data_IF_208784535138
#
_entry.id   IF_208784535138
#
_cell.length_a   1.000
_cell.length_b   1.000
_cell.length_c   1.000
_cell.angle_alpha   90.00
_cell.angle_beta   90.00
_cell.angle_gamma   90.00
#
_symmetry.space_group_name_H-M   'P 1'
#
loop_
_entity.id
_entity.type
_entity.pdbx_description
1 polymer ?
#
# COMPACT_ATOMS: atom_id res chain seq x y z
N UNK A 1 24.98 -3.66 -4.73
CA UNK A 1 23.25 -3.85 -3.47
C UNK A 1 22.77 -4.58 -3.88
N UNK A 2 21.75 -5.80 -3.03
CA UNK A 2 20.77 -6.32 -3.83
C UNK A 2 19.76 -5.94 -2.72
N UNK A 3 18.85 -4.78 -3.07
CA UNK A 3 17.35 -4.72 -2.54
C UNK A 3 16.99 -6.33 -2.85
N UNK A 4 16.48 -7.26 -1.50
CA UNK A 4 15.28 -7.77 -1.59
C UNK A 4 14.31 -7.25 -2.00
N UNK A 5 13.20 -8.52 -2.97
CA UNK A 5 12.07 -7.86 -3.93
C UNK A 5 10.82 -7.62 -2.94
N UNK A 6 10.77 -7.77 -1.44
CA UNK A 6 10.36 -7.42 -0.31
C UNK A 6 10.73 -5.68 -0.29
N UNK A 7 11.90 -5.31 -0.33
CA UNK A 7 11.97 -3.73 -0.01
C UNK A 7 11.37 -3.38 -0.94
N UNK A 8 11.83 -3.73 -2.38
CA UNK A 8 11.58 -3.27 -3.75
C UNK A 8 10.25 -2.84 -4.27
N UNK A 9 9.74 -3.32 -3.64
CA UNK A 9 8.22 -3.60 -4.03
C UNK A 9 7.68 -2.54 -2.75
N UNK A 10 7.79 -3.16 -1.35
CA UNK A 10 7.41 -1.73 -0.24
C UNK A 10 7.74 -0.42 -0.71
N UNK A 11 8.86 -0.24 -1.24
CA UNK A 11 9.04 1.41 -2.14
C UNK A 11 7.94 1.67 -3.38
N UNK A 12 7.91 0.61 -3.71
CA UNK A 12 6.83 1.18 -5.36
C UNK A 12 6.00 1.23 -4.45
N UNK A 13 5.30 0.48 -3.77
CA UNK A 13 3.97 0.37 -3.03
C UNK A 13 3.70 2.18 -2.34
N UNK A 14 4.98 2.58 -1.23
CA UNK A 14 5.00 4.02 -0.92
C UNK A 14 4.98 5.31 -2.00
N UNK A 15 5.63 4.84 -2.76
CA UNK A 15 5.76 6.54 -4.11
C UNK A 15 4.11 5.76 -4.60
N UNK A 16 3.42 4.89 -4.98
CA UNK A 16 2.32 4.83 -5.54
C UNK A 16 1.24 5.32 -4.85
N UNK A 17 1.26 5.32 -3.55
CA UNK A 17 0.39 6.16 -2.43
C UNK A 17 0.71 7.53 -2.27
N UNK A 18 2.33 7.76 -2.42
CA UNK A 18 2.16 9.13 -2.12
C UNK A 18 1.73 10.35 -3.45
N UNK A 19 1.93 8.77 -4.58
CA UNK A 19 1.01 10.28 -5.84
C UNK A 19 -0.41 10.04 -6.13
N UNK A 20 -1.02 9.42 -4.85
CA UNK A 20 -2.81 9.71 -5.28
C UNK A 20 -2.64 11.00 -4.76
N UNK A 21 -3.78 11.67 -5.01
CA UNK A 21 -4.47 13.11 -5.15
C UNK A 21 -5.24 12.91 -3.55
N UNK A 22 -4.58 13.66 -2.46
CA UNK A 22 -4.77 13.95 -1.32
C UNK A 22 -6.45 13.43 -1.02
N UNK A 23 -6.01 12.59 0.27
CA UNK A 23 -7.25 11.91 0.77
C UNK A 23 -7.19 10.37 0.03
N UNK A 24 -6.70 9.96 -0.74
CA UNK A 24 -7.16 9.33 -1.40
C UNK A 24 -6.67 7.94 -0.94
N UNK A 25 -7.60 6.88 -0.59
CA UNK A 25 -7.28 5.60 -0.05
C UNK A 25 -6.88 4.48 -1.37
N UNK A 26 -5.99 4.04 -1.45
CA UNK A 26 -5.84 2.57 -2.24
C UNK A 26 -6.12 1.53 -1.59
N UNK A 27 -6.40 0.70 -2.01
CA UNK A 27 -6.62 -1.41 -1.87
C UNK A 27 -5.42 -1.71 -2.09
N UNK A 28 -5.48 -2.99 -1.84
CA UNK A 28 -3.85 -3.77 -1.70
C UNK A 28 -4.30 -3.96 -2.90
N UNK A 29 -5.38 -4.17 -3.72
CA UNK A 29 -5.75 -5.08 -5.15
C UNK A 29 -5.10 -4.02 -6.18
N UNK A 30 -5.40 -2.94 -6.06
CA UNK A 30 -4.90 -1.69 -6.85
C UNK A 30 -3.35 -1.65 -7.06
N UNK A 31 -3.00 -2.12 -5.95
CA UNK A 31 -1.54 -2.25 -6.20
C UNK A 31 -0.62 -2.78 -6.67
N UNK A 32 -1.54 -4.28 -6.62
CA UNK A 32 -0.92 -5.52 -7.15
C UNK A 32 -1.09 -5.85 -8.39
N UNK A 33 -2.67 -5.17 -8.63
CA UNK A 33 -3.06 -5.05 -10.61
C UNK A 33 -1.66 -4.02 -11.25
N UNK A 34 -1.38 -2.87 -9.80
CA UNK A 34 -0.45 -2.07 -10.99
C UNK A 34 0.90 -2.55 -11.06
N UNK A 35 1.37 -3.41 -10.40
CA UNK A 35 2.76 -4.40 -9.96
C UNK A 35 2.93 -5.45 -10.58
N UNK A 36 1.95 -5.77 -10.75
CA UNK A 36 1.50 -7.60 -11.20
C UNK A 36 2.33 -8.45 -9.54
N UNK A 37 2.01 -8.35 -8.58
CA UNK A 37 2.35 -8.81 -7.74
C UNK A 37 1.70 -9.77 -6.98
N UNK A 38 2.01 -10.67 -6.54
CA UNK A 38 0.89 -11.93 -6.03
C UNK A 38 -0.05 -10.75 -4.83
N UNK A 39 -1.39 -10.53 -4.20
CA UNK A 39 -1.66 -10.10 -2.97
C UNK A 39 -1.25 -10.77 -1.90
N UNK A 40 -0.95 -12.29 -1.73
CA UNK A 40 0.04 -12.54 -0.41
C UNK A 40 1.12 -11.98 -0.01
N UNK A 41 1.98 -11.68 -1.26
CA UNK A 41 3.07 -11.03 -0.98
C UNK A 41 2.88 -9.82 -0.69
N UNK A 42 1.85 -8.62 -0.90
CA UNK A 42 1.64 -7.10 -1.18
C UNK A 42 0.96 -6.96 0.42
N UNK A 43 -0.26 -8.30 0.70
CA UNK A 43 -0.30 -7.88 2.39
C UNK A 43 0.95 -8.34 3.08
N UNK A 44 1.70 -8.98 3.07
CA UNK A 44 3.10 -8.98 3.68
C UNK A 44 3.92 -7.63 3.98
N UNK A 45 3.53 -6.98 2.79
CA UNK A 45 4.60 -5.51 2.78
C UNK A 45 3.76 -4.76 3.20
N UNK A 46 2.39 -4.49 2.96
CA UNK A 46 1.43 -3.25 3.80
C UNK A 46 1.83 -3.64 5.01
N UNK A 47 1.50 -4.25 5.55
CA UNK A 47 1.37 -5.43 7.08
C UNK A 47 2.86 -4.83 8.03
N UNK A 48 4.18 -4.75 7.20
CA UNK A 48 5.32 -4.88 7.51
C UNK A 48 5.27 -3.15 7.79
N UNK A 49 4.89 -2.56 6.37
CA UNK A 49 4.92 -0.72 6.69
C UNK A 49 3.91 -0.18 7.69
N UNK A 50 2.82 -1.11 7.81
CA UNK A 50 2.04 -0.34 8.71
C UNK A 50 2.86 -0.14 10.48
N UNK A 51 3.33 -2.04 10.54
CA UNK A 51 3.97 -2.08 11.91
C UNK A 51 4.87 -0.90 12.24
N UNK A 52 5.65 -0.59 11.36
CA UNK A 52 6.50 0.41 10.90
C UNK A 52 5.93 1.62 10.92
N UNK A 53 4.87 1.98 11.00
CA UNK A 53 4.31 3.35 10.88
C UNK A 53 4.27 4.20 9.16
N UNK A 54 4.79 3.88 8.35
CA UNK A 54 4.88 4.31 7.37
C UNK A 54 3.32 4.39 6.61
N UNK A 55 2.60 3.45 6.65
CA UNK A 55 1.31 3.71 6.23
C UNK A 55 -0.06 3.14 7.42
N UNK A 56 -0.98 3.59 7.05
CA UNK A 56 -2.25 3.21 7.83
C UNK A 56 -2.52 2.50 7.00
N UNK A 57 -3.52 0.98 7.60
CA UNK A 57 -4.21 0.02 7.05
C UNK A 57 -5.53 0.23 7.96
N UNK A 58 -6.49 0.71 6.84
CA UNK A 58 -7.50 0.37 7.62
C UNK A 58 -8.59 -1.03 6.79
N UNK A 59 -8.53 -1.52 7.96
CA UNK A 59 -10.31 -2.80 7.84
C UNK A 59 -11.38 -2.60 7.42
N UNK A 60 -11.63 -2.49 6.25
CA UNK A 60 -13.16 -2.47 5.83
C UNK A 60 -14.46 -2.87 6.38
N UNK A 61 -14.98 -1.84 7.26
CA UNK A 61 -16.34 -1.51 7.16
C UNK A 61 -16.74 0.27 7.77
N UNK A 62 -16.54 0.86 6.40
CA UNK A 62 -17.36 1.85 6.69
C UNK A 62 -16.46 3.10 7.12
N UNK A 63 -15.38 3.33 6.23
CA UNK A 63 -14.70 4.20 6.02
C UNK A 63 -15.19 5.38 4.79
N UNK A 64 -16.24 6.03 5.28
CA UNK A 64 -16.78 7.05 4.15
C UNK A 64 -15.80 8.21 3.69
N UNK A 65 -15.10 8.45 3.09
CA UNK A 65 -14.59 9.87 2.94
C UNK A 65 -15.49 10.94 3.42
N UNK A 66 -14.77 12.15 4.55
CA UNK A 66 -15.73 13.20 4.44
C UNK A 66 -15.41 13.96 3.28
N UNK A 67 -16.90 14.43 2.94
CA UNK A 67 -17.29 15.80 2.16
C UNK A 67 -15.87 17.27 2.35
N UNK A 68 -15.57 17.15 1.63
CA UNK A 68 -14.95 18.76 1.86
C UNK A 68 -16.00 19.84 1.93
#
# INVERSE_FOLDING_TARGET
MQLTSFTDYGLRALIYMASLPDGRMTSISEVTEVYGVSRNHMVKIINQLSRAGFVTAVRGKKWRYPPG
#
